data_IF_884873167439
#
_entry.id   IF_884873167439
#
_cell.length_a   1.000
_cell.length_b   1.000
_cell.length_c   1.000
_cell.angle_alpha   90.00
_cell.angle_beta   90.00
_cell.angle_gamma   90.00
#
_symmetry.space_group_name_H-M   'P 1'
#
loop_
_entity.id
_entity.type
_entity.pdbx_description
1 polymer ?
#
# COMPACT_ATOMS: atom_id res chain seq x y z
N UNK A 1 -15.81 -4.26 18.02
CA UNK A 1 -17.10 -3.35 17.96
C UNK A 1 -16.56 -1.99 16.61
N UNK A 2 -15.62 -2.17 16.31
CA UNK A 2 -14.81 -1.05 14.57
C UNK A 2 -16.25 -1.07 13.83
N UNK A 3 -17.23 -2.32 13.30
CA UNK A 3 -18.31 -2.28 12.70
C UNK A 3 -19.54 -2.24 13.13
N UNK A 4 -19.77 -1.75 14.27
CA UNK A 4 -21.05 -1.16 14.88
C UNK A 4 -20.66 0.52 14.80
N UNK A 5 -19.67 1.04 15.11
CA UNK A 5 -18.91 2.21 14.73
C UNK A 5 -19.55 2.61 13.17
N UNK A 6 -18.96 1.89 12.60
CA UNK A 6 -18.37 2.40 10.62
C UNK A 6 -20.84 2.38 10.68
N UNK A 7 -21.16 0.87 11.08
CA UNK A 7 -22.36 0.99 10.43
C UNK A 7 -23.52 1.98 11.22
N UNK A 8 -23.48 2.81 12.51
CA UNK A 8 -23.77 3.84 12.74
C UNK A 8 -23.45 4.86 12.01
N UNK A 9 -22.29 5.38 12.01
CA UNK A 9 -21.93 6.42 10.94
C UNK A 9 -22.36 6.28 9.50
N UNK A 10 -22.25 5.42 8.52
CA UNK A 10 -23.23 4.82 7.55
C UNK A 10 -24.51 5.46 6.97
N UNK A 11 -25.11 4.60 8.47
CA UNK A 11 -26.43 5.67 8.64
C UNK A 11 -26.86 6.51 8.67
N UNK A 12 -25.76 7.11 9.65
CA UNK A 12 -25.81 8.78 10.23
C UNK A 12 -26.12 9.81 8.26
N UNK A 13 -25.35 9.18 7.95
CA UNK A 13 -24.24 10.00 6.54
C UNK A 13 -25.80 9.30 5.55
N UNK A 14 -26.21 8.38 5.16
CA UNK A 14 -27.52 8.22 4.39
C UNK A 14 -28.86 9.35 5.08
N UNK A 15 -28.39 9.44 6.23
CA UNK A 15 -29.74 9.92 7.27
C UNK A 15 -30.07 11.54 6.72
N UNK A 16 -28.56 11.97 6.85
CA UNK A 16 -28.29 13.20 6.66
C UNK A 16 -28.39 13.50 5.30
N UNK A 17 -27.76 12.46 4.48
CA UNK A 17 -28.48 12.81 2.78
C UNK A 17 -29.22 12.61 2.32
N UNK A 18 -30.55 11.95 2.60
CA UNK A 18 -31.71 11.90 2.00
C UNK A 18 -32.30 12.55 2.87
N UNK A 19 -32.94 12.28 4.09
CA UNK A 19 -34.09 13.16 5.18
C UNK A 19 -34.06 14.28 4.81
N UNK A 20 -32.51 15.05 5.96
CA UNK A 20 -32.22 16.06 6.55
C UNK A 20 -31.69 17.39 5.31
N UNK A 21 -30.61 16.72 4.14
CA UNK A 21 -30.27 17.92 3.40
C UNK A 21 -29.71 18.53 3.27
N UNK A 22 -28.94 19.01 4.86
CA UNK A 22 -28.50 20.17 5.30
C UNK A 22 -26.91 19.88 4.48
N UNK A 23 -26.46 21.42 4.77
CA UNK A 23 -24.76 21.61 4.32
C UNK A 23 -23.99 20.48 5.34
N UNK A 24 -23.17 19.54 5.67
CA UNK A 24 -22.90 18.78 6.04
C UNK A 24 -21.48 18.52 6.00
N UNK A 25 -20.21 18.89 7.23
CA UNK A 25 -18.56 18.43 6.71
C UNK A 25 -18.75 17.31 7.78
N UNK A 26 -18.45 15.62 7.24
CA UNK A 26 -17.97 14.69 7.50
C UNK A 26 -16.79 14.04 7.76
N UNK A 27 -16.08 14.42 9.00
CA UNK A 27 -14.47 14.10 8.89
C UNK A 27 -14.86 12.50 9.51
N UNK A 28 -13.73 11.53 8.93
CA UNK A 28 -13.87 10.62 9.06
C UNK A 28 -12.40 9.63 8.85
N UNK A 29 -12.21 8.42 9.16
CA UNK A 29 -11.24 7.50 9.61
C UNK A 29 -11.57 6.30 9.02
N UNK A 30 -12.47 6.57 8.82
CA UNK A 30 -13.37 4.98 8.06
C UNK A 30 -12.87 5.39 6.45
N UNK A 31 -12.64 4.27 5.71
CA UNK A 31 -12.22 4.59 3.95
C UNK A 31 -13.50 4.28 3.39
N UNK A 32 -14.08 3.04 4.11
CA UNK A 32 -14.89 2.15 3.71
C UNK A 32 -16.29 3.19 3.35
N UNK A 33 -16.26 4.34 4.03
CA UNK A 33 -17.38 5.24 3.88
C UNK A 33 -16.84 5.98 2.74
N UNK A 34 -16.03 6.14 1.88
CA UNK A 34 -16.13 6.85 0.85
C UNK A 34 -16.15 6.41 -0.58
N UNK A 35 -16.79 5.18 -0.58
CA UNK A 35 -17.48 4.39 -1.19
C UNK A 35 -18.85 5.02 -1.57
N UNK A 36 -19.53 5.48 -0.49
CA UNK A 36 -20.99 5.72 -0.47
C UNK A 36 -20.73 7.47 -1.92
N UNK A 37 -19.92 8.19 -1.99
CA UNK A 37 -19.95 8.89 -2.51
C UNK A 37 -20.16 8.48 -4.28
N UNK A 38 -20.20 7.24 -4.50
CA UNK A 38 -20.49 6.60 -6.15
C UNK A 38 -21.88 6.24 -5.77
N UNK A 39 -22.56 6.15 -4.76
CA UNK A 39 -24.21 5.90 -4.60
C UNK A 39 -25.06 6.98 -4.37
N UNK A 40 -24.62 8.04 -3.56
CA UNK A 40 -25.25 9.35 -3.03
C UNK A 40 -24.77 10.71 -3.49
N UNK A 41 -25.62 10.70 -4.61
CA UNK A 41 -24.95 12.03 -5.87
C UNK A 41 -24.47 13.32 -5.25
N UNK A 42 -25.36 13.54 -4.29
CA UNK A 42 -24.68 14.84 -3.71
C UNK A 42 -23.83 14.47 -2.20
N UNK A 43 -22.87 13.41 -2.17
CA UNK A 43 -21.69 13.54 -1.16
C UNK A 43 -20.77 13.93 -2.20
N UNK A 44 -19.73 14.28 -1.55
CA UNK A 44 -18.01 14.00 -2.42
C UNK A 44 -17.61 14.02 -1.30
N UNK A 45 -16.54 13.63 -1.43
CA UNK A 45 -14.90 13.30 -0.97
C UNK A 45 -13.92 13.95 -1.19
N UNK A 46 -13.34 14.48 0.00
CA UNK A 46 -12.63 14.83 -0.05
C UNK A 46 -11.26 14.28 1.24
N UNK A 47 -10.03 15.14 0.89
CA UNK A 47 -8.79 14.73 2.03
C UNK A 47 -7.80 15.75 1.96
N UNK A 48 -6.76 15.54 3.11
CA UNK A 48 -6.32 16.18 3.28
C UNK A 48 -4.70 16.14 1.98
N UNK A 49 -4.47 17.18 1.66
CA UNK A 49 -2.89 16.88 0.95
C UNK A 49 -1.90 16.52 2.00
N UNK A 50 -1.35 15.63 1.22
CA UNK A 50 0.13 14.90 2.11
C UNK A 50 1.05 14.63 1.03
N UNK A 51 2.04 15.19 0.96
CA UNK A 51 3.31 15.21 0.52
C UNK A 51 4.54 14.15 1.33
N UNK A 52 5.06 12.89 0.73
CA UNK A 52 5.74 12.45 1.23
C UNK A 52 7.52 12.55 0.56
N UNK A 53 8.26 13.05 1.75
CA UNK A 53 9.73 13.54 1.23
C UNK A 53 11.02 12.75 2.31
N UNK A 54 11.48 12.05 1.69
CA UNK A 54 13.07 11.18 2.45
C UNK A 54 12.34 10.29 4.12
N UNK A 55 11.20 9.34 3.78
CA UNK A 55 10.09 8.86 4.82
C UNK A 55 9.66 9.77 5.55
N UNK A 56 9.19 10.96 5.14
CA UNK A 56 8.86 12.09 6.02
C UNK A 56 7.15 12.58 5.50
N UNK A 57 6.76 13.19 6.37
CA UNK A 57 5.35 13.10 5.76
C UNK A 57 4.89 14.72 5.65
N UNK A 58 4.88 15.60 4.88
CA UNK A 58 4.45 16.94 5.19
C UNK A 58 3.07 17.04 5.00
N UNK A 59 1.96 17.62 5.85
CA UNK A 59 0.57 17.91 6.05
C UNK A 59 0.73 19.27 4.95
N UNK A 60 0.12 19.14 4.15
CA UNK A 60 -0.03 20.68 3.18
C UNK A 60 -1.18 21.65 3.43
N UNK A 61 -1.81 21.48 4.57
CA UNK A 61 -3.32 21.88 5.29
C UNK A 61 -3.79 22.31 3.91
N UNK A 62 -4.33 21.81 3.47
CA UNK A 62 -4.75 21.69 1.49
C UNK A 62 -6.23 20.76 1.70
N UNK A 63 -7.34 21.15 1.32
CA UNK A 63 -8.14 19.81 0.86
C UNK A 63 -8.05 19.67 -0.56
N UNK A 64 -8.03 18.42 -0.95
CA UNK A 64 -8.22 17.97 -2.17
C UNK A 64 -9.55 17.15 -2.08
N UNK A 65 -9.96 16.92 -3.65
CA UNK A 65 -11.13 16.39 -3.63
C UNK A 65 -10.68 14.81 -4.09
N UNK A 66 -11.11 14.00 -3.76
CA UNK A 66 -11.40 12.46 -3.66
C UNK A 66 -11.37 11.77 -2.16
N UNK A 67 -11.20 10.59 -1.94
CA UNK A 67 -10.76 9.77 -1.11
C UNK A 67 -9.39 9.66 -1.17
N UNK A 68 -9.07 8.72 0.21
CA UNK A 68 -7.45 7.93 0.28
C UNK A 68 -7.51 6.71 0.20
N UNK A 69 -6.39 6.15 -0.11
CA UNK A 69 -6.57 4.83 0.78
C UNK A 69 -5.55 4.46 1.52
N UNK A 70 -4.57 5.41 1.72
CA UNK A 70 -3.75 5.38 2.89
C UNK A 70 -3.80 6.10 4.31
N UNK A 71 -3.13 4.92 5.23
CA UNK A 71 -3.09 5.07 6.50
C UNK A 71 -1.60 5.86 6.76
N UNK A 72 -1.69 6.91 7.67
CA UNK A 72 -0.54 7.61 7.95
C UNK A 72 0.14 7.54 9.32
N UNK A 73 -0.70 6.34 9.98
CA UNK A 73 -0.86 6.39 11.83
C UNK A 73 0.65 6.19 11.96
N UNK A 74 1.76 5.05 11.06
CA UNK A 74 2.86 5.37 11.78
C UNK A 74 3.83 6.94 11.79
N UNK A 75 3.55 7.54 10.81
CA UNK A 75 4.30 8.28 10.23
C UNK A 75 3.76 9.53 11.38
N UNK A 76 2.32 9.95 11.58
CA UNK A 76 2.18 10.57 12.21
C UNK A 76 2.38 10.21 14.06
N UNK A 77 2.53 8.61 14.19
CA UNK A 77 2.98 8.57 15.99
C UNK A 77 5.11 9.25 15.81
N UNK A 78 5.05 8.84 14.62
CA UNK A 78 6.68 9.17 14.61
C UNK A 78 6.96 10.96 14.97
N UNK A 79 5.74 11.55 14.21
CA UNK A 79 5.99 12.97 14.31
C UNK A 79 5.33 13.30 15.77
N UNK A 80 4.97 12.90 16.51
CA UNK A 80 4.27 12.76 17.38
C UNK A 80 5.19 12.67 19.01
N UNK A 81 6.42 12.12 18.28
CA UNK A 81 7.88 12.00 19.23
C UNK A 81 7.61 10.49 20.21
N UNK A 82 6.82 9.41 19.16
CA UNK A 82 6.45 8.30 19.61
C UNK A 82 8.31 7.69 19.96
N UNK A 83 8.54 6.64 20.57
CA UNK A 83 10.28 5.89 20.64
C UNK A 83 10.21 5.49 19.58
N UNK A 84 11.42 5.67 18.52
CA UNK A 84 11.92 5.07 17.24
C UNK A 84 12.01 3.91 17.52
N UNK A 85 12.34 2.76 18.70
CA UNK A 85 12.01 1.10 18.80
C UNK A 85 10.32 0.90 18.38
N UNK A 86 9.74 1.50 19.04
CA UNK A 86 8.19 1.49 18.82
C UNK A 86 7.83 1.55 17.44
N UNK A 87 8.18 2.80 16.82
CA UNK A 87 7.90 3.01 15.16
C UNK A 87 8.91 2.15 14.38
N UNK A 88 9.69 1.40 14.73
CA UNK A 88 10.49 0.23 14.14
C UNK A 88 9.76 -0.88 13.56
N UNK A 89 9.26 -0.93 15.27
CA UNK A 89 8.87 -2.23 15.23
C UNK A 89 7.19 -2.31 14.86
N UNK A 90 6.34 -1.24 14.62
CA UNK A 90 4.79 -1.11 14.14
C UNK A 90 5.18 -0.78 12.68
N UNK A 91 6.42 -0.57 12.60
CA UNK A 91 7.00 -0.91 10.53
C UNK A 91 6.48 -2.58 10.27
N UNK A 92 7.61 -3.06 10.96
CA UNK A 92 7.46 -4.87 11.04
C UNK A 92 6.35 -5.42 11.03
N UNK A 93 5.80 -4.80 11.56
CA UNK A 93 4.21 -5.48 11.97
C UNK A 93 2.93 -5.47 10.79
N UNK A 94 3.33 -4.19 10.80
CA UNK A 94 2.80 -3.38 9.27
C UNK A 94 3.08 -4.24 8.18
N UNK A 95 3.93 -4.57 7.91
CA UNK A 95 4.89 -5.16 6.23
C UNK A 95 4.43 -6.61 6.57
N UNK A 96 4.37 -7.40 7.79
CA UNK A 96 4.29 -8.69 8.13
C UNK A 96 2.59 -8.90 7.69
N UNK A 97 1.56 -7.96 7.93
CA UNK A 97 0.42 -7.88 7.94
C UNK A 97 -0.07 -7.46 6.65
N UNK A 98 0.41 -6.71 5.60
CA UNK A 98 0.49 -6.60 4.24
C UNK A 98 0.87 -7.77 3.65
N UNK A 99 1.89 -8.51 3.99
CA UNK A 99 2.61 -9.90 3.21
C UNK A 99 1.80 -10.93 3.32
N UNK A 100 0.56 -10.77 4.83
CA UNK A 100 -0.15 -12.21 5.10
C UNK A 100 -1.23 -12.30 4.54
N UNK A 101 -1.77 -11.40 3.39
CA UNK A 101 -3.24 -11.32 3.20
C UNK A 101 -3.44 -10.95 4.63
N UNK A 102 -3.91 -10.40 5.42
CA UNK A 102 -4.91 -10.06 6.81
C UNK A 102 -5.71 -9.13 6.20
N UNK A 103 -7.21 -9.86 6.79
CA UNK A 103 -8.41 -9.24 6.64
C UNK A 103 -8.55 -7.82 7.54
N UNK A 104 -9.09 -6.76 7.75
CA UNK A 104 -9.26 -5.52 8.17
C UNK A 104 -9.36 -5.89 9.82
N UNK A 105 -9.42 -6.97 10.45
CA UNK A 105 -9.34 -7.23 12.07
C UNK A 105 -7.92 -7.71 12.58
N UNK A 106 -7.07 -7.63 11.87
CA UNK A 106 -5.67 -8.04 12.33
C UNK A 106 -5.36 -9.30 12.62
N UNK A 107 -6.36 -10.68 12.31
CA UNK A 107 -6.58 -12.07 12.33
C UNK A 107 -5.28 -12.23 11.33
N UNK A 108 -4.70 -13.54 11.63
CA UNK A 108 -3.85 -13.99 11.00
C UNK A 108 -4.53 -15.38 9.64
N UNK A 109 -4.58 -14.69 8.55
CA UNK A 109 -5.45 -16.13 7.74
C UNK A 109 -3.99 -16.84 7.35
N UNK A 110 -3.89 -17.90 7.91
CA UNK A 110 -3.32 -19.12 7.60
C UNK A 110 -3.36 -19.37 6.10
N UNK A 111 -2.45 -19.38 5.28
CA UNK A 111 -3.28 -19.58 4.09
C UNK A 111 -3.63 -21.22 4.33
N UNK A 112 -4.68 -21.80 3.63
CA UNK A 112 -5.06 -23.08 3.76
C UNK A 112 -4.37 -24.08 2.62
N UNK A 113 -4.13 -25.21 3.60
CA UNK A 113 -2.92 -26.24 3.34
C UNK A 113 -3.19 -26.57 1.54
N UNK A 114 -4.63 -26.48 0.98
CA UNK A 114 -4.55 -26.41 -0.28
C UNK A 114 -3.91 -24.83 -1.06
N UNK A 115 -3.63 -23.94 -0.87
CA UNK A 115 -3.52 -22.63 -0.90
C UNK A 115 -1.33 -22.63 -1.15
N UNK A 116 -1.23 -23.28 -0.03
CA UNK A 116 0.38 -23.85 0.33
C UNK A 116 0.99 -24.50 -0.90
N UNK A 117 0.21 -26.04 -0.98
CA UNK A 117 0.12 -26.99 -1.57
C UNK A 117 0.04 -26.79 -3.46
N UNK A 118 -0.54 -25.50 -3.44
CA UNK A 118 -0.86 -25.01 -4.97
C UNK A 118 0.34 -23.75 -5.80
N UNK A 119 0.51 -22.92 -4.41
CA UNK A 119 2.03 -22.47 -4.30
C UNK A 119 3.29 -22.76 -4.47
N UNK A 120 3.52 -24.05 -3.67
CA UNK A 120 4.82 -25.33 -4.05
C UNK A 120 4.84 -26.14 -5.42
N UNK A 121 3.19 -26.33 -5.97
CA UNK A 121 3.15 -26.81 -7.48
C UNK A 121 3.52 -25.72 -8.38
N UNK A 122 3.10 -24.50 -8.28
CA UNK A 122 3.50 -23.04 -9.18
C UNK A 122 5.62 -22.89 -9.26
N UNK A 123 5.72 -23.48 -8.20
CA UNK A 123 7.35 -23.24 -8.06
C UNK A 123 7.88 -24.11 -8.87
N UNK A 124 7.34 -25.46 -9.09
CA UNK A 124 7.66 -26.72 -9.35
C UNK A 124 7.94 -27.24 -10.76
N UNK A 125 6.83 -26.16 -11.83
CA UNK A 125 6.40 -25.93 -13.07
C UNK A 125 7.87 -25.66 -13.59
N UNK A 126 8.71 -26.23 -14.49
CA UNK A 126 9.47 -26.14 -15.41
C UNK A 126 9.13 -25.02 -16.35
N UNK A 127 9.87 -23.83 -16.36
CA UNK A 127 9.25 -22.40 -16.85
C UNK A 127 9.40 -23.09 -18.63
N UNK A 128 7.75 -23.07 -19.35
CA UNK A 128 7.40 -23.24 -20.69
C UNK A 128 8.55 -22.69 -22.02
N UNK A 129 8.57 -22.70 -22.89
CA UNK A 129 9.64 -22.09 -23.98
C UNK A 129 8.63 -20.94 -24.33
N UNK A 130 8.05 -20.45 -24.44
CA UNK A 130 7.17 -19.35 -24.79
C UNK A 130 7.80 -18.11 -23.55
N UNK A 131 8.79 -18.06 -22.92
CA UNK A 131 9.18 -17.16 -22.04
C UNK A 131 10.63 -16.82 -22.62
N UNK A 132 10.67 -17.58 -23.88
CA UNK A 132 12.47 -16.93 -24.47
C UNK A 132 12.28 -16.09 -25.33
N UNK A 133 11.00 -15.45 -26.10
CA UNK A 133 10.38 -14.69 -26.93
C UNK A 133 11.02 -13.53 -26.63
N UNK A 134 10.96 -13.14 -25.16
CA UNK A 134 11.23 -11.75 -24.36
C UNK A 134 12.61 -11.24 -24.20
N UNK A 135 13.72 -12.69 -23.96
CA UNK A 135 15.01 -12.60 -23.17
C UNK A 135 16.08 -12.43 -24.58
N UNK A 136 15.56 -12.47 -26.18
CA UNK A 136 16.26 -11.69 -27.08
C UNK A 136 17.00 -10.85 -27.19
N UNK A 137 16.82 -9.98 -26.10
CA UNK A 137 17.50 -8.70 -26.36
C UNK A 137 18.68 -7.79 -25.16
N UNK A 138 19.70 -9.01 -24.72
CA UNK A 138 20.44 -8.52 -24.19
C UNK A 138 22.06 -8.66 -24.98
N UNK A 139 22.84 -7.94 -25.07
CA UNK A 139 23.87 -7.70 -25.78
C UNK A 139 24.76 -8.32 -24.88
N UNK A 140 25.79 -8.75 -25.58
CA UNK A 140 26.65 -10.06 -25.09
C UNK A 140 27.55 -9.16 -24.00
N UNK A 141 28.23 -9.68 -22.91
CA UNK A 141 29.02 -9.05 -22.12
C UNK A 141 30.30 -10.17 -22.68
N UNK A 142 31.66 -9.04 -22.76
CA UNK A 142 32.89 -9.55 -23.56
C UNK A 142 33.52 -10.40 -22.35
N UNK A 143 34.36 -11.57 -23.15
CA UNK A 143 34.87 -12.77 -22.34
C UNK A 143 36.18 -12.31 -21.76
N UNK A 144 36.80 -12.77 -20.48
CA UNK A 144 37.67 -12.62 -20.03
C UNK A 144 38.78 -13.76 -20.54
N UNK A 145 39.69 -13.28 -20.62
CA UNK A 145 41.50 -14.19 -20.69
C UNK A 145 42.28 -14.48 -21.83
N UNK A 146 43.18 -13.55 -22.15
CA UNK A 146 43.98 -13.97 -22.82
C UNK A 146 45.06 -13.30 -22.60
N UNK A 147 46.13 -14.27 -21.64
CA UNK A 147 47.38 -13.53 -21.53
C UNK A 147 48.52 -13.28 -22.66
N UNK A 148 48.91 -11.96 -23.04
CA UNK A 148 50.26 -12.68 -23.52
C UNK A 148 50.99 -10.74 -23.83
N UNK A 149 51.61 -10.35 -23.36
CA UNK A 149 53.14 -9.67 -23.81
C UNK A 149 53.01 -8.44 -24.61
N UNK A 150 53.02 -6.92 -24.37
CA UNK A 150 54.19 -6.62 -24.84
C UNK A 150 54.35 -4.81 -24.17
N UNK A 151 55.64 -4.58 -23.65
CA UNK A 151 56.38 -3.57 -23.60
C UNK A 151 55.51 -2.07 -23.13
N UNK A 152 56.49 -1.69 -22.08
CA UNK A 152 56.58 -0.41 -21.88
C UNK A 152 57.52 0.18 -23.38
N UNK A 153 56.66 1.93 -23.91
CA UNK A 153 57.71 2.94 -23.80
C UNK A 153 56.88 4.19 -23.28
N UNK A 154 57.74 4.85 -22.84
CA UNK A 154 57.48 6.60 -22.60
C UNK A 154 57.80 7.37 -23.21
N UNK A 155 56.64 8.15 -23.08
CA UNK A 155 57.20 10.18 -23.44
C UNK A 155 56.37 10.42 -22.77
#
# INVERSE_FOLDING_TARGET
>A
STFDGLSLAWSIVEHLHNAVGAKTLFATHYHELTELAQRLPRLKNYNVAVREWHDQILFLRKILEGGTDKSYGIQVARLAGVPRGVVDRAKQILSNLEESELTPEGNVRTPTARQRAEREKLRDLEPTPQLDLFRATQPEPAAPGAESDIRVERE
#
